data_IF_749690817805
#
_entry.id   IF_749690817805
#
_cell.length_a   1.000
_cell.length_b   1.000
_cell.length_c   1.000
_cell.angle_alpha   90.00
_cell.angle_beta   90.00
_cell.angle_gamma   90.00
#
_symmetry.space_group_name_H-M   'P 1'
#
loop_
_entity.id
_entity.type
_entity.pdbx_description
1 polymer ?
#
# COMPACT_ATOMS: atom_id res chain seq x y z
N UNK A 1 33.88 2.32 46.19
CA UNK A 1 35.13 1.84 45.57
C UNK A 1 34.65 0.87 44.49
N UNK A 2 34.46 1.96 43.20
CA UNK A 2 34.24 1.30 41.90
C UNK A 2 34.92 0.12 41.69
N UNK A 3 34.50 -1.23 40.70
CA UNK A 3 35.41 -2.11 40.26
C UNK A 3 35.19 -1.09 38.55
N UNK A 4 36.43 -1.72 38.10
CA UNK A 4 36.73 -1.55 36.78
C UNK A 4 36.65 -2.33 35.85
N UNK A 5 35.74 -1.99 34.64
CA UNK A 5 35.50 -2.14 33.64
C UNK A 5 36.11 -3.45 32.88
N UNK A 6 35.36 -4.85 32.62
CA UNK A 6 35.70 -5.29 31.33
C UNK A 6 35.31 -5.24 30.14
N UNK A 7 36.10 -4.17 29.07
CA UNK A 7 36.37 -4.25 28.11
C UNK A 7 36.18 -5.29 27.25
N UNK A 8 35.23 -6.30 27.09
CA UNK A 8 34.85 -7.76 26.08
C UNK A 8 36.01 -7.12 24.51
N UNK A 9 37.53 -7.81 24.38
CA UNK A 9 37.61 -6.97 22.79
C UNK A 9 36.96 -7.95 21.63
N UNK A 10 36.46 -6.84 21.18
CA UNK A 10 35.80 -6.98 19.91
C UNK A 10 36.12 -7.88 18.57
N UNK A 11 35.77 -9.48 19.13
CA UNK A 11 36.24 -10.31 18.16
C UNK A 11 35.98 -9.71 16.25
N UNK A 12 37.44 -9.00 15.96
CA UNK A 12 37.20 -8.61 14.89
C UNK A 12 37.43 -10.16 13.95
N UNK A 13 36.51 -10.59 13.54
CA UNK A 13 36.68 -11.44 12.01
C UNK A 13 37.34 -10.81 11.07
N UNK A 14 38.55 -11.39 10.90
CA UNK A 14 39.47 -10.40 9.81
C UNK A 14 38.79 -10.98 8.79
N UNK A 15 38.66 -9.69 7.55
CA UNK A 15 38.09 -9.31 6.15
C UNK A 15 38.80 -10.70 5.47
N UNK A 16 40.57 -10.92 5.58
CA UNK A 16 40.90 -12.14 4.50
C UNK A 16 40.07 -13.23 5.07
N UNK A 17 39.91 -13.82 6.04
CA UNK A 17 39.66 -14.95 6.82
C UNK A 17 37.66 -15.15 5.87
N UNK A 18 36.83 -14.60 5.84
CA UNK A 18 35.85 -13.88 5.02
C UNK A 18 35.89 -14.34 4.20
N UNK A 19 36.83 -14.14 3.21
CA UNK A 19 36.94 -14.19 1.71
C UNK A 19 37.52 -15.63 1.21
N UNK A 20 38.89 -15.63 2.16
CA UNK A 20 38.54 -16.96 1.65
C UNK A 20 37.95 -18.17 1.58
N UNK A 21 36.80 -17.94 3.09
CA UNK A 21 35.92 -19.38 3.21
C UNK A 21 34.81 -19.04 2.06
N UNK A 22 34.74 -17.95 1.89
CA UNK A 22 33.46 -17.69 0.55
C UNK A 22 34.15 -17.92 -0.53
N UNK A 23 35.47 -18.04 -0.59
CA UNK A 23 36.03 -18.47 -2.59
C UNK A 23 35.92 -19.91 -2.33
N UNK A 24 36.48 -20.23 -1.50
CA UNK A 24 36.14 -21.72 -0.84
C UNK A 24 35.09 -22.94 -1.43
N UNK A 25 33.80 -22.26 -0.42
CA UNK A 25 32.60 -22.53 -0.47
C UNK A 25 31.66 -22.28 -1.49
N UNK A 26 31.91 -21.15 -2.65
CA UNK A 26 31.04 -20.77 -3.68
C UNK A 26 30.99 -22.00 -4.55
N UNK A 27 31.90 -22.60 -5.03
CA UNK A 27 31.45 -24.00 -6.03
C UNK A 27 30.45 -25.43 -5.19
N UNK A 28 31.13 -25.49 -4.06
CA UNK A 28 30.16 -26.42 -3.05
C UNK A 28 28.54 -25.46 -2.62
N UNK A 29 28.47 -24.22 -2.86
CA UNK A 29 27.53 -23.86 -2.36
C UNK A 29 26.48 -23.74 -4.06
N UNK A 30 26.76 -23.57 -4.96
CA UNK A 30 26.25 -23.26 -6.95
C UNK A 30 26.29 -24.69 -6.85
N UNK A 31 26.44 -25.72 -6.82
CA UNK A 31 26.39 -26.96 -6.54
C UNK A 31 25.10 -27.44 -5.79
N UNK A 32 25.41 -27.32 -4.82
CA UNK A 32 24.01 -27.71 -3.59
C UNK A 32 22.70 -27.03 -3.84
N UNK A 33 23.09 -25.68 -3.84
CA UNK A 33 21.61 -24.81 -4.21
C UNK A 33 21.03 -25.38 -5.68
N UNK A 34 22.21 -25.46 -6.84
CA UNK A 34 21.37 -26.33 -7.91
C UNK A 34 20.53 -27.08 -7.99
N UNK A 35 20.90 -28.29 -6.93
CA UNK A 35 20.83 -29.37 -7.10
C UNK A 35 19.30 -29.70 -6.06
N UNK A 36 19.55 -28.37 -4.89
CA UNK A 36 18.11 -28.72 -4.16
C UNK A 36 16.80 -27.64 -4.95
N UNK A 37 17.12 -26.80 -5.97
CA UNK A 37 16.45 -25.43 -6.36
C UNK A 37 15.16 -26.20 -7.46
N UNK A 38 15.48 -27.28 -7.86
CA UNK A 38 14.61 -28.24 -8.54
C UNK A 38 13.31 -28.50 -7.94
N UNK A 39 13.67 -29.40 -7.16
CA UNK A 39 12.82 -29.79 -6.09
C UNK A 39 11.91 -29.11 -5.08
N UNK A 40 12.79 -27.79 -4.95
CA UNK A 40 12.37 -26.83 -3.71
C UNK A 40 11.02 -25.88 -5.08
N UNK A 41 11.53 -25.76 -6.61
CA UNK A 41 10.70 -24.34 -6.96
C UNK A 41 10.95 -23.37 -6.44
N UNK A 42 12.06 -23.41 -6.44
CA UNK A 42 12.85 -22.16 -6.28
C UNK A 42 14.15 -21.94 -6.93
N UNK A 43 14.35 -20.40 -7.31
CA UNK A 43 15.38 -20.58 -8.11
C UNK A 43 16.94 -20.37 -7.44
N UNK A 44 18.22 -21.18 -7.78
CA UNK A 44 19.34 -21.21 -7.14
C UNK A 44 19.83 -20.24 -6.46
N UNK A 45 19.65 -19.66 -7.25
CA UNK A 45 20.42 -17.82 -7.11
C UNK A 45 20.05 -17.32 -5.26
N UNK A 46 18.50 -17.61 -5.35
CA UNK A 46 18.15 -16.82 -4.35
C UNK A 46 18.19 -17.97 -2.95
N UNK A 47 18.78 -19.13 -3.20
CA UNK A 47 19.25 -20.14 -1.97
C UNK A 47 20.41 -20.25 -1.45
N UNK A 48 21.66 -19.63 -2.77
CA UNK A 48 22.93 -19.38 -2.74
C UNK A 48 23.00 -18.06 -1.88
N UNK A 49 21.78 -16.92 -2.01
CA UNK A 49 21.78 -15.66 -1.33
C UNK A 49 21.87 -15.92 0.02
N UNK A 50 20.46 -17.03 0.10
CA UNK A 50 20.02 -16.93 1.82
C UNK A 50 21.22 -17.73 2.63
N UNK A 51 21.77 -18.48 2.11
CA UNK A 51 22.75 -19.22 2.65
C UNK A 51 23.92 -18.29 3.31
N UNK A 52 24.30 -17.82 2.06
CA UNK A 52 25.82 -16.42 2.21
C UNK A 52 25.33 -15.68 3.23
N UNK A 53 24.07 -14.93 3.45
CA UNK A 53 23.22 -14.18 4.35
C UNK A 53 23.35 -14.66 5.86
N UNK A 54 23.57 -16.01 6.46
CA UNK A 54 23.49 -16.66 7.50
C UNK A 54 25.16 -16.93 7.53
N UNK A 55 25.76 -17.11 6.64
CA UNK A 55 27.01 -17.64 6.94
C UNK A 55 27.52 -16.29 7.65
N UNK A 56 27.49 -14.88 6.67
CA UNK A 56 28.27 -13.53 7.17
C UNK A 56 27.71 -13.32 8.47
N UNK A 57 26.08 -13.54 9.34
CA UNK A 57 25.53 -13.54 10.25
C UNK A 57 26.67 -14.55 11.50
N UNK A 58 26.55 -15.46 10.98
CA UNK A 58 26.90 -16.44 12.07
C UNK A 58 28.71 -15.95 12.18
N UNK A 59 29.44 -15.63 11.10
CA UNK A 59 30.31 -15.46 11.43
C UNK A 59 30.63 -13.67 11.92
N UNK A 60 29.90 -13.23 12.31
CA UNK A 60 29.94 -11.94 12.95
C UNK A 60 29.50 -12.39 14.33
N UNK A 61 28.75 -13.35 14.42
CA UNK A 61 28.30 -13.38 16.03
C UNK A 61 29.02 -14.70 16.75
N UNK A 62 29.48 -16.16 16.32
CA UNK A 62 30.07 -17.33 16.37
C UNK A 62 31.32 -17.82 15.99
N UNK A 63 31.71 -16.88 14.79
CA UNK A 63 32.64 -17.01 14.23
C UNK A 63 32.39 -18.49 12.91
N UNK A 64 33.93 -19.17 12.13
CA UNK A 64 33.89 -20.26 11.38
C UNK A 64 32.79 -21.16 11.91
N UNK A 65 32.04 -21.73 10.80
CA UNK A 65 31.52 -23.25 11.65
C UNK A 65 32.79 -23.96 11.86
N UNK A 66 32.87 -25.17 12.83
CA UNK A 66 33.90 -26.56 12.80
C UNK A 66 34.09 -27.51 11.53
N UNK A 67 32.97 -27.50 11.12
CA UNK A 67 32.71 -28.48 9.74
C UNK A 67 32.43 -27.35 8.20
N UNK A 68 32.60 -26.40 7.60
CA UNK A 68 31.67 -25.48 7.01
C UNK A 68 31.25 -26.13 5.77
N UNK A 69 31.86 -27.27 5.03
CA UNK A 69 31.03 -27.98 4.15
C UNK A 69 30.07 -28.61 4.82
N UNK A 70 29.71 -29.34 5.53
CA UNK A 70 28.51 -29.84 6.36
C UNK A 70 27.89 -29.07 6.79
N UNK A 71 28.11 -27.80 7.43
CA UNK A 71 27.22 -26.81 7.43
C UNK A 71 26.14 -25.81 6.26
N UNK A 72 27.32 -25.97 5.65
CA UNK A 72 26.50 -25.35 4.15
C UNK A 72 25.40 -26.18 4.00
N UNK A 73 26.19 -27.51 3.61
CA UNK A 73 24.61 -28.37 3.11
C UNK A 73 23.51 -28.45 3.91
N UNK A 74 24.09 -28.52 5.46
CA UNK A 74 22.94 -27.94 6.22
C UNK A 74 21.94 -27.29 5.83
N UNK A 75 22.83 -25.70 6.07
CA UNK A 75 22.41 -24.34 5.47
C UNK A 75 21.14 -24.74 4.25
N UNK A 76 21.57 -25.21 2.80
CA UNK A 76 20.90 -25.17 1.67
C UNK A 76 20.13 -25.88 2.38
N UNK A 77 19.90 -26.74 2.43
CA UNK A 77 18.37 -28.08 3.05
C UNK A 77 17.74 -27.58 3.52
N UNK A 78 17.82 -27.01 4.70
CA UNK A 78 16.77 -25.80 5.54
C UNK A 78 16.29 -24.55 4.86
N UNK A 79 17.02 -24.36 4.14
CA UNK A 79 16.53 -22.87 3.01
C UNK A 79 15.60 -23.77 2.46
N UNK A 80 15.99 -24.61 1.54
CA UNK A 80 15.12 -25.72 0.24
C UNK A 80 13.90 -25.99 1.12
N UNK A 81 14.02 -26.52 2.18
CA UNK A 81 12.54 -26.98 2.71
C UNK A 81 11.30 -25.74 2.89
N UNK A 82 12.14 -24.72 3.76
CA UNK A 82 11.61 -23.77 3.98
C UNK A 82 10.88 -22.25 2.38
N UNK A 83 11.74 -22.20 1.43
CA UNK A 83 11.00 -21.86 0.25
C UNK A 83 10.02 -22.97 -0.31
N UNK A 84 9.79 -24.29 -0.27
CA UNK A 84 9.23 -25.31 -0.50
C UNK A 84 7.59 -24.97 0.51
N UNK A 85 7.77 -24.58 1.58
CA UNK A 85 6.74 -24.43 2.66
C UNK A 85 6.13 -22.84 2.22
N UNK A 86 6.91 -21.81 1.85
CA UNK A 86 6.42 -20.51 1.11
C UNK A 86 5.84 -20.85 -0.42
N UNK A 87 6.26 -21.59 -0.93
CA UNK A 87 5.86 -21.80 -2.44
C UNK A 87 4.44 -22.58 -2.34
N UNK A 88 4.37 -23.27 -1.13
CA UNK A 88 3.44 -24.25 -1.45
C UNK A 88 2.00 -23.39 -0.66
N UNK A 89 2.35 -22.29 -0.05
CA UNK A 89 0.82 -21.44 0.58
C UNK A 89 1.06 -20.67 -0.04
N UNK A 90 2.31 -19.82 -0.92
CA UNK A 90 1.36 -18.62 -1.77
C UNK A 90 1.07 -19.24 -2.57
N UNK A 91 0.17 -18.38 -3.34
CA UNK A 91 -0.99 -18.60 -4.67
C UNK A 91 -0.14 -17.82 -5.99
N UNK A 92 0.03 -18.05 -7.21
CA UNK A 92 0.77 -16.92 -7.63
C UNK A 92 -0.75 -16.65 -8.17
N UNK A 93 -0.18 -15.29 -8.39
CA UNK A 93 -1.65 -14.18 -8.98
C UNK A 93 -2.00 -15.17 -10.60
N UNK A 94 -2.99 -15.35 -10.50
CA UNK A 94 -3.59 -16.14 -12.43
C UNK A 94 -3.43 -15.03 -13.40
N UNK A 95 -3.22 -13.86 -13.13
CA UNK A 95 -3.12 -12.46 -13.59
C UNK A 95 -2.84 -11.46 -12.93
N UNK A 96 -1.82 -10.57 -13.64
CA UNK A 96 -1.63 -9.44 -13.07
C UNK A 96 -2.97 -8.82 -12.83
N UNK A 97 -2.81 -8.03 -11.97
CA UNK A 97 -4.45 -7.49 -11.03
C UNK A 97 -4.61 -6.19 -11.97
N UNK A 98 -5.76 -6.41 -13.07
CA UNK A 98 -6.00 -5.66 -13.55
C UNK A 98 -6.41 -4.08 -12.72
N UNK A 99 -5.51 -3.09 -13.25
CA UNK A 99 -5.64 -1.75 -12.34
C UNK A 99 -7.46 -1.93 -12.34
N UNK A 100 -8.00 -1.60 -11.01
CA UNK A 100 -9.47 -1.61 -10.86
C UNK A 100 -9.60 -0.70 -11.60
N UNK A 101 -10.45 -0.43 -12.54
CA UNK A 101 -10.96 1.25 -12.97
C UNK A 101 -12.00 1.91 -12.05
N UNK A 102 -12.60 0.52 -11.40
CA UNK A 102 -12.99 1.57 -9.60
C UNK A 102 -12.06 2.36 -9.07
N UNK A 103 -13.78 3.30 -8.53
CA UNK A 103 -12.90 4.49 -7.81
C UNK A 103 -12.63 3.82 -6.41
N UNK A 104 -11.15 3.69 -6.43
CA UNK A 104 -10.31 3.58 -5.13
C UNK A 104 -11.04 4.26 -3.51
N UNK A 105 -10.81 3.61 -2.68
CA UNK A 105 -10.92 4.24 -1.18
C UNK A 105 -10.84 5.76 -0.85
N UNK A 106 -9.74 6.39 -1.12
CA UNK A 106 -9.37 7.72 -1.25
C UNK A 106 -10.52 8.58 -2.05
N UNK A 107 -10.88 8.23 -3.46
CA UNK A 107 -12.01 8.27 -3.98
C UNK A 107 -13.05 8.75 -4.05
N UNK A 108 -13.53 7.86 -2.84
CA UNK A 108 -14.74 7.32 -2.11
C UNK A 108 -14.88 8.46 -0.82
N UNK A 109 -13.76 8.77 -0.64
CA UNK A 109 -13.35 9.78 0.45
C UNK A 109 -13.99 10.97 0.00
N UNK A 110 -13.19 11.35 -0.66
CA UNK A 110 -12.81 12.66 -1.46
C UNK A 110 -14.78 13.04 -1.82
N UNK A 111 -15.13 11.93 -2.68
CA UNK A 111 -16.74 12.06 -3.23
C UNK A 111 -17.33 12.67 -1.89
N UNK A 112 -17.73 11.41 -1.17
CA UNK A 112 -18.21 11.84 0.28
C UNK A 112 -18.02 13.32 0.68
N UNK A 113 -16.78 14.03 1.30
CA UNK A 113 -16.33 15.07 1.62
C UNK A 113 -17.01 16.26 0.61
N UNK A 114 -16.63 15.54 -0.84
CA UNK A 114 -17.45 17.12 -1.13
C UNK A 114 -18.71 17.13 -1.52
N UNK A 115 -19.77 15.77 -1.62
CA UNK A 115 -21.25 15.89 -1.33
C UNK A 115 -21.56 16.47 0.06
N UNK A 116 -20.93 16.25 1.56
CA UNK A 116 -21.14 17.23 2.78
C UNK A 116 -21.22 18.95 2.58
N UNK A 117 -19.76 18.83 2.08
CA UNK A 117 -19.33 20.46 1.69
C UNK A 117 -20.31 21.54 0.93
N UNK A 118 -21.43 20.48 -0.38
CA UNK A 118 -22.15 21.23 -1.04
C UNK A 118 -23.45 20.80 -0.13
N UNK A 119 -23.76 20.35 0.49
CA UNK A 119 -24.87 20.17 1.32
C UNK A 119 -25.31 21.22 2.62
N UNK A 120 -24.16 21.45 3.02
CA UNK A 120 -23.72 22.46 3.90
C UNK A 120 -23.77 24.03 3.20
N UNK A 121 -23.48 23.95 2.35
CA UNK A 121 -23.58 25.30 1.37
C UNK A 121 -24.76 25.53 1.24
N UNK A 122 -25.48 24.44 0.82
CA UNK A 122 -26.95 24.16 0.64
C UNK A 122 -28.22 25.14 0.96
N UNK A 123 -27.81 24.39 2.20
CA UNK A 123 -28.38 25.21 4.14
C UNK A 123 -27.88 26.17 4.06
N UNK A 124 -27.03 26.96 3.93
CA UNK A 124 -27.01 28.57 4.43
C UNK A 124 -27.53 29.34 3.09
N UNK A 125 -27.80 28.90 1.75
CA UNK A 125 -28.67 29.38 1.15
C UNK A 125 -29.65 30.65 1.43
N UNK A 126 -30.13 31.91 1.21
CA UNK A 126 -31.20 32.53 1.26
C UNK A 126 -32.32 31.94 0.41
N UNK A 127 -34.21 32.42 1.62
CA UNK A 127 -34.82 32.64 1.57
C UNK A 127 -35.65 30.91 1.02
N UNK A 128 -36.41 30.39 -0.10
CA UNK A 128 -36.84 29.18 -0.63
C UNK A 128 -35.33 28.17 -1.54
N UNK A 129 -34.23 28.96 -1.67
CA UNK A 129 -33.67 27.87 -2.28
C UNK A 129 -32.89 26.64 -1.67
N UNK A 130 -32.68 27.01 -0.35
CA UNK A 130 -32.32 25.56 0.72
C UNK A 130 -33.32 24.22 -0.23
N UNK A 131 -34.64 24.84 -0.19
CA UNK A 131 -35.50 23.79 -0.58
C UNK A 131 -36.17 23.19 -1.66
N UNK A 132 -35.38 23.82 -2.51
CA UNK A 132 -35.57 23.69 -4.09
C UNK A 132 -34.04 22.58 -4.02
N UNK A 133 -32.77 23.22 -3.47
CA UNK A 133 -31.81 22.47 -4.00
C UNK A 133 -31.71 20.88 -3.39
N UNK A 134 -32.55 21.29 -1.88
CA UNK A 134 -32.05 19.90 -1.83
C UNK A 134 -33.14 18.68 -2.28
N UNK A 135 -34.46 19.37 -2.86
CA UNK A 135 -35.63 18.56 -3.61
C UNK A 135 -34.55 18.11 -5.02
N UNK A 136 -34.34 18.98 -5.59
CA UNK A 136 -33.26 18.88 -6.56
C UNK A 136 -31.78 17.33 -6.56
N UNK A 137 -31.36 17.45 -5.09
CA UNK A 137 -30.17 16.67 -4.65
C UNK A 137 -30.85 15.50 -4.88
N UNK A 138 -31.99 15.01 -3.96
CA UNK A 138 -32.92 14.06 -3.62
C UNK A 138 -32.37 12.79 -4.10
N UNK A 139 -32.22 11.63 -3.65
CA UNK A 139 -31.92 10.04 -4.12
C UNK A 139 -33.27 9.83 -4.82
N UNK A 140 -34.35 10.13 -4.35
CA UNK A 140 -35.53 9.99 -4.64
C UNK A 140 -35.75 10.36 -6.47
N UNK A 141 -34.95 11.08 -7.37
CA UNK A 141 -35.46 11.50 -8.30
C UNK A 141 -36.40 11.73 -8.57
N UNK A 142 -36.51 12.73 -7.78
CA UNK A 142 -38.12 13.67 -7.64
C UNK A 142 -38.19 14.60 -9.53
N UNK A 143 -39.81 14.04 -9.89
CA UNK A 143 -39.72 14.83 -11.29
C UNK A 143 -39.96 16.21 -10.76
N UNK A 144 -39.86 17.40 -12.37
CA UNK A 144 -40.39 18.86 -11.83
C UNK A 144 -41.05 19.42 -11.73
N UNK A 145 -42.65 18.35 -11.52
CA UNK A 145 -44.19 18.35 -11.15
C UNK A 145 -44.01 18.52 -9.92
N UNK A 146 -43.40 16.94 -9.62
CA UNK A 146 -43.44 16.99 -7.71
C UNK A 146 -42.88 18.15 -6.89
N UNK A 147 -41.49 18.22 -7.64
CA UNK A 147 -41.22 19.29 -7.20
C UNK A 147 -41.22 20.79 -6.87
N UNK A 148 -42.15 21.37 -8.08
CA UNK A 148 -43.01 22.32 -8.01
C UNK A 148 -44.24 22.30 -7.02
N UNK A 149 -44.85 21.16 -6.98
CA UNK A 149 -46.40 20.77 -6.00
C UNK A 149 -45.32 20.62 -4.64
N UNK A 150 -44.59 20.28 -4.27
CA UNK A 150 -43.77 20.22 -2.75
C UNK A 150 -43.60 21.41 -2.85
N UNK A 151 -42.83 22.40 -3.54
CA UNK A 151 -43.10 24.06 -3.44
C UNK A 151 -43.78 24.88 -3.51
N UNK A 152 -45.12 24.52 -3.18
CA UNK A 152 -46.40 25.28 -4.07
C UNK A 152 -45.67 26.40 -4.66
N UNK A 153 -45.20 25.74 -6.54
CA UNK A 153 -45.45 27.20 -6.62
C UNK A 153 -45.76 26.28 -8.62
N UNK A 154 -45.93 27.22 -9.60
CA UNK A 154 -45.63 26.49 -10.80
C UNK A 154 -45.20 26.13 -11.38
N UNK A 155 -44.55 24.96 -12.50
CA UNK A 155 -44.02 23.97 -12.96
C UNK A 155 -43.37 24.95 -13.75
N UNK A 156 -44.00 26.03 -14.57
CA UNK A 156 -43.05 27.18 -15.49
C UNK A 156 -42.46 28.22 -14.50
N UNK A 157 -42.26 28.12 -13.52
CA UNK A 157 -41.61 29.07 -12.77
C UNK A 157 -40.47 28.24 -11.78
N UNK A 158 -40.50 27.13 -11.92
CA UNK A 158 -39.13 26.75 -10.98
C UNK A 158 -38.10 26.28 -12.03
N UNK A 159 -37.72 27.28 -13.53
CA UNK A 159 -36.41 26.77 -14.27
C UNK A 159 -36.37 28.50 -14.15
N UNK A 160 -36.48 29.56 -13.71
CA UNK A 160 -36.26 30.93 -13.35
C UNK A 160 -35.84 30.41 -11.89
N UNK A 161 -36.38 30.10 -10.98
CA UNK A 161 -36.43 29.83 -9.59
C UNK A 161 -34.61 28.88 -9.50
N UNK A 162 -34.72 27.93 -9.92
CA UNK A 162 -33.70 26.72 -10.00
C UNK A 162 -32.55 28.25 -10.55
N UNK A 163 -32.17 28.65 -11.64
CA UNK A 163 -31.33 28.70 -12.23
C UNK A 163 -30.81 30.81 -11.37
N UNK A 164 -31.49 31.03 -10.45
CA UNK A 164 -31.40 32.07 -9.41
C UNK A 164 -30.84 31.38 -7.92
N UNK A 165 -31.44 29.77 -7.80
CA UNK A 165 -30.71 29.48 -6.91
C UNK A 165 -29.08 29.11 -6.60
N UNK A 166 -28.93 28.43 -7.85
CA UNK A 166 -27.34 27.96 -8.24
C UNK A 166 -26.75 29.12 -8.42
N UNK A 167 -27.29 30.25 -9.11
CA UNK A 167 -26.73 31.43 -8.96
C UNK A 167 -25.98 31.90 -7.62
N UNK A 168 -26.81 31.50 -6.58
CA UNK A 168 -26.52 32.17 -4.90
C UNK A 168 -25.58 31.11 -4.89
N UNK A 169 -25.64 29.91 -5.05
CA UNK A 169 -24.86 28.71 -4.64
C UNK A 169 -23.38 28.75 -5.02
N UNK A 170 -23.23 29.33 -6.56
CA UNK A 170 -21.80 29.57 -6.99
C UNK A 170 -21.08 30.58 -6.02
N UNK A 171 -21.96 31.70 -5.82
CA UNK A 171 -21.62 32.84 -5.31
C UNK A 171 -20.87 32.78 -4.01
N UNK A 172 -22.20 31.65 -3.40
CA UNK A 172 -21.52 31.08 -1.68
C UNK A 172 -19.68 30.09 -1.95
N UNK A 173 -20.42 29.01 -2.71
CA UNK A 173 -18.88 28.71 -3.38
C UNK A 173 -18.04 29.12 -3.83
N UNK A 174 -17.39 29.95 -4.68
CA UNK A 174 -16.68 30.69 -5.08
C UNK A 174 -15.35 30.52 -4.32
N UNK A 175 -15.92 31.21 -2.91
CA UNK A 175 -14.39 31.15 -1.60
C UNK A 175 -13.92 29.92 -1.59
N UNK A 176 -14.65 28.64 -1.53
CA UNK A 176 -13.94 27.53 -1.30
C UNK A 176 -13.46 27.21 -2.59
N UNK A 177 -13.96 26.78 -3.38
CA UNK A 177 -13.61 26.43 -5.05
C UNK A 177 -11.92 27.18 -5.29
N UNK A 178 -12.00 28.26 -4.84
CA UNK A 178 -10.56 29.18 -5.25
C UNK A 178 -9.72 29.00 -4.56
N UNK A 179 -10.00 28.33 -3.58
CA UNK A 179 -8.88 27.74 -2.11
C UNK A 179 -8.33 26.35 -2.42
N UNK A 180 -9.41 25.48 -3.48
CA UNK A 180 -8.95 24.62 -3.95
C UNK A 180 -8.60 24.58 -5.46
N UNK A 181 -8.11 25.06 -6.12
CA UNK A 181 -7.98 24.67 -7.10
C UNK A 181 -6.37 24.87 -7.13
N UNK A 182 -5.39 23.72 -6.93
CA UNK A 182 -3.88 24.12 -7.29
C UNK A 182 -3.72 24.83 -8.50
N UNK A 183 -2.90 25.99 -7.69
CA UNK A 183 -2.10 26.82 -8.64
C UNK A 183 -0.75 25.76 -9.14
N UNK A 184 -1.15 25.34 -10.49
CA UNK A 184 -0.26 24.49 -10.73
C UNK A 184 -0.58 22.86 -10.80
#
# INVERSE_FOLDING_TARGET
MRRPGNLLPGRLVVPHMTHDLVAILRPLLTAEASAEAYAAGSEPGDLEQAVWLRLLERLETDGPPLDPPGWLRRAVRAEARRSRRTTRLERPYADEPADDLRAGPEQHVLTTARYRALRDAVRRLPGRCPRLLEALLSPKDLTYREIAGELGISQGSLGPERSRCLGCLRRLLAPEVAACEPRG
#
